data_IF_630320272268
#
_entry.id   IF_630320272268
#
_cell.length_a   1.000
_cell.length_b   1.000
_cell.length_c   1.000
_cell.angle_alpha   90.00
_cell.angle_beta   90.00
_cell.angle_gamma   90.00
#
_symmetry.space_group_name_H-M   'P 1'
#
loop_
_entity.id
_entity.type
_entity.pdbx_description
1 polymer ?
#
# COMPACT_ATOMS: atom_id res chain seq x y z
N UNK A 1 6.10 27.07 -34.12
CA UNK A 1 6.07 26.99 -32.70
C UNK A 1 6.45 26.09 -32.22
N UNK A 2 7.48 25.34 -31.28
CA UNK A 2 8.02 23.90 -30.70
C UNK A 2 7.10 24.24 -29.40
N UNK A 3 6.10 23.02 -29.81
CA UNK A 3 4.59 22.41 -29.09
C UNK A 3 5.83 22.24 -27.76
N UNK A 4 5.30 22.88 -26.54
CA UNK A 4 6.12 22.63 -25.41
C UNK A 4 5.14 21.32 -24.14
N UNK A 5 6.22 20.25 -24.36
CA UNK A 5 5.66 19.03 -23.68
C UNK A 5 5.08 19.33 -22.54
N UNK A 6 3.50 19.04 -21.86
CA UNK A 6 3.20 19.40 -21.29
C UNK A 6 2.88 18.17 -20.00
N UNK A 7 4.30 17.98 -19.53
CA UNK A 7 4.23 16.60 -18.50
C UNK A 7 2.40 16.53 -17.61
N UNK A 8 2.42 17.94 -16.86
CA UNK A 8 1.61 17.61 -16.14
C UNK A 8 -0.09 16.91 -16.20
N UNK A 9 -0.45 17.72 -17.99
CA UNK A 9 -1.41 17.40 -18.32
C UNK A 9 -1.60 16.02 -18.97
N UNK A 10 -0.41 15.95 -19.96
CA UNK A 10 -0.40 14.00 -19.94
C UNK A 10 0.16 13.33 -19.07
N UNK A 11 0.09 13.25 -17.73
CA UNK A 11 0.76 12.71 -16.48
C UNK A 11 -0.90 12.01 -16.18
N UNK A 12 -1.89 13.33 -16.27
CA UNK A 12 -3.09 13.14 -15.42
C UNK A 12 -3.70 12.79 -16.36
N UNK A 13 -3.64 13.07 -17.78
CA UNK A 13 -4.55 11.77 -18.60
C UNK A 13 -4.70 10.92 -18.80
N UNK A 14 -2.84 10.26 -18.58
CA UNK A 14 -2.78 8.94 -18.63
C UNK A 14 -3.22 8.08 -17.24
N UNK A 15 -3.22 8.90 -16.26
CA UNK A 15 -3.73 8.27 -15.11
C UNK A 15 -5.12 8.29 -14.75
N UNK A 16 -5.72 9.33 -15.60
CA UNK A 16 -7.40 9.24 -15.71
C UNK A 16 -7.54 7.53 -16.40
N UNK A 17 -6.97 7.62 -17.89
CA UNK A 17 -6.95 6.08 -18.45
C UNK A 17 -6.88 4.80 -17.74
N UNK A 18 -6.03 4.96 -16.82
CA UNK A 18 -5.49 3.76 -16.07
C UNK A 18 -6.27 3.53 -14.86
N UNK A 19 -7.27 5.02 -14.33
CA UNK A 19 -8.46 4.48 -13.17
C UNK A 19 -9.79 3.95 -14.63
N UNK A 20 -9.75 4.14 -15.01
CA UNK A 20 -10.90 3.62 -16.06
C UNK A 20 -10.40 2.31 -16.59
N UNK A 21 -9.49 2.39 -17.18
CA UNK A 21 -8.55 0.90 -17.76
C UNK A 21 -8.49 -0.42 -16.55
N UNK A 22 -7.98 -0.13 -15.34
CA UNK A 22 -8.00 -1.05 -14.45
C UNK A 22 -6.71 -1.86 -14.82
N UNK A 23 -5.71 -1.41 -15.56
CA UNK A 23 -4.49 -2.32 -16.33
C UNK A 23 -3.85 -2.95 -14.97
N UNK A 24 -3.87 -2.74 -14.07
CA UNK A 24 -2.92 -3.07 -12.38
C UNK A 24 -3.71 -4.12 -11.59
N UNK A 25 -4.80 -4.28 -12.00
CA UNK A 25 -5.72 -4.72 -11.21
C UNK A 25 -5.17 -6.49 -11.36
N UNK A 26 -5.13 -7.55 -10.31
CA UNK A 26 -4.30 -8.54 -10.50
C UNK A 26 -6.03 -9.38 -10.60
N UNK A 27 -6.12 -10.42 -12.07
CA UNK A 27 -7.08 -11.17 -11.79
C UNK A 27 -6.87 -12.70 -11.54
N UNK A 28 -7.14 -13.77 -11.04
CA UNK A 28 -7.14 -14.73 -11.23
C UNK A 28 -7.28 -15.24 -12.42
N UNK A 29 -5.99 -15.44 -13.02
CA UNK A 29 -5.13 -16.32 -14.27
C UNK A 29 -4.79 -17.30 -13.98
N UNK A 30 -5.15 -18.74 -14.40
CA UNK A 30 -4.32 -19.96 -14.01
C UNK A 30 -3.62 -20.37 -15.29
N UNK A 31 -3.53 -19.41 -16.64
CA UNK A 31 -3.04 -19.68 -17.95
C UNK A 31 -1.15 -18.83 -17.90
N UNK A 32 -1.55 -17.93 -17.21
CA UNK A 32 -0.02 -16.54 -16.97
C UNK A 32 0.65 -16.99 -15.86
N UNK A 33 2.18 -17.37 -15.81
CA UNK A 33 2.96 -17.56 -14.22
C UNK A 33 2.83 -16.39 -13.58
N UNK A 34 2.45 -16.89 -12.59
CA UNK A 34 2.50 -15.79 -11.35
C UNK A 34 2.98 -14.75 -11.09
N UNK A 35 3.27 -13.81 -10.29
CA UNK A 35 4.51 -12.83 -9.73
C UNK A 35 4.10 -12.11 -8.75
N UNK A 36 4.31 -12.19 -7.08
CA UNK A 36 4.17 -11.31 -6.30
C UNK A 36 5.30 -10.36 -6.13
N UNK A 37 4.63 -9.20 -6.00
CA UNK A 37 5.67 -8.13 -5.80
C UNK A 37 5.52 -7.14 -4.42
N UNK A 38 5.44 -7.55 -4.07
CA UNK A 38 5.32 -6.91 -2.17
C UNK A 38 6.57 -6.00 -1.73
N UNK A 39 6.09 -4.82 -1.72
CA UNK A 39 6.85 -3.63 -1.27
C UNK A 39 6.44 -3.53 0.34
N UNK A 40 7.46 -2.56 1.17
CA UNK A 40 7.27 -2.58 2.54
C UNK A 40 5.83 -1.68 2.84
N UNK A 41 5.14 -1.64 3.35
CA UNK A 41 3.88 -1.29 3.69
C UNK A 41 4.59 -0.12 4.45
N UNK A 42 3.81 1.14 4.19
CA UNK A 42 4.35 2.18 5.37
C UNK A 42 3.68 2.60 6.38
N UNK A 43 4.36 3.44 7.41
CA UNK A 43 3.74 3.65 8.24
C UNK A 43 2.88 5.14 7.95
N UNK A 44 1.20 5.20 8.51
CA UNK A 44 0.68 6.64 7.94
C UNK A 44 0.87 7.18 8.99
N UNK A 45 2.16 7.98 8.94
CA UNK A 45 2.62 8.79 9.82
C UNK A 45 2.79 10.38 8.98
N UNK A 46 1.98 10.75 7.93
CA UNK A 46 2.15 12.08 7.43
C UNK A 46 2.71 11.90 5.92
N UNK A 47 3.94 12.76 5.50
CA UNK A 47 3.68 12.53 4.10
C UNK A 47 4.79 11.37 3.48
N UNK A 48 4.68 10.93 2.70
CA UNK A 48 6.16 10.44 2.12
C UNK A 48 7.32 11.13 1.91
N UNK A 49 8.36 10.00 1.67
CA UNK A 49 9.95 11.16 2.07
C UNK A 49 10.44 10.22 1.24
N UNK A 50 11.89 10.64 0.28
CA UNK A 50 12.16 10.29 -0.68
C UNK A 50 13.13 8.70 -0.41
N UNK A 51 13.08 8.12 0.43
CA UNK A 51 13.04 7.11 0.98
C UNK A 51 11.80 6.03 0.58
N UNK A 52 10.47 6.85 0.80
CA UNK A 52 9.61 5.67 -0.10
C UNK A 52 9.66 5.67 -1.05
N UNK A 53 9.79 6.65 -2.00
CA UNK A 53 10.02 6.97 -3.24
C UNK A 53 10.63 6.21 -3.72
N UNK A 54 11.96 5.58 -3.56
CA UNK A 54 13.19 5.03 -4.75
C UNK A 54 12.40 3.49 -3.75
N UNK A 55 12.49 3.29 -2.39
CA UNK A 55 12.08 1.70 -2.89
C UNK A 55 10.68 1.43 -3.29
N UNK A 56 10.01 2.26 -3.47
CA UNK A 56 8.63 1.53 -4.29
C UNK A 56 8.50 2.03 -5.84
N UNK A 57 9.60 3.23 -6.11
CA UNK A 57 9.78 3.04 -7.73
C UNK A 57 10.77 1.54 -8.22
N UNK A 58 11.36 0.90 -7.42
CA UNK A 58 11.99 -0.22 -7.44
C UNK A 58 11.43 -1.36 -7.74
N UNK A 59 9.63 -1.21 -6.88
CA UNK A 59 9.16 -2.41 -6.91
C UNK A 59 8.19 -2.11 -7.87
N UNK A 60 8.00 -1.13 -8.64
CA UNK A 60 7.04 -0.58 -9.48
C UNK A 60 7.80 -0.75 -10.84
N UNK A 61 9.00 -0.78 -10.35
CA UNK A 61 10.13 -1.15 -12.45
C UNK A 61 10.29 -2.45 -12.35
N UNK A 62 9.70 -3.23 -11.30
CA UNK A 62 9.99 -4.58 -11.49
C UNK A 62 8.92 -5.44 -11.53
N UNK A 63 8.22 -4.65 -11.19
CA UNK A 63 6.39 -5.16 -11.55
C UNK A 63 6.26 -4.71 -12.96
N UNK A 64 6.30 -3.63 -13.08
CA UNK A 64 6.03 -3.29 -14.90
C UNK A 64 6.90 -4.17 -15.81
N UNK A 65 8.08 -4.81 -15.42
CA UNK A 65 9.05 -5.27 -16.25
C UNK A 65 8.29 -6.79 -16.53
N UNK A 66 7.71 -7.27 -15.46
CA UNK A 66 7.34 -8.38 -15.23
C UNK A 66 6.18 -8.95 -16.17
N UNK A 67 4.81 -7.31 -15.90
CA UNK A 67 3.77 -7.38 -16.70
C UNK A 67 4.05 -7.08 -18.42
N UNK A 68 5.01 -7.13 -18.62
CA UNK A 68 5.96 -7.01 -20.28
C UNK A 68 6.18 -7.88 -20.69
N UNK A 69 6.84 -9.06 -19.67
CA UNK A 69 7.37 -10.29 -19.73
C UNK A 69 6.03 -11.31 -19.84
N UNK A 70 4.27 -11.04 -19.61
CA UNK A 70 3.47 -11.66 -19.83
C UNK A 70 2.74 -12.48 -18.24
N UNK A 71 3.52 -12.09 -17.61
CA UNK A 71 2.87 -12.80 -15.81
C UNK A 71 1.71 -12.07 -15.62
N UNK A 72 1.03 -13.20 -14.70
CA UNK A 72 -0.29 -12.31 -14.11
C UNK A 72 0.69 -11.87 -12.51
N UNK A 73 0.68 -10.20 -12.30
CA UNK A 73 1.29 -9.64 -11.58
C UNK A 73 0.23 -8.94 -10.49
N UNK A 74 0.66 -9.90 -9.35
CA UNK A 74 -0.18 -8.92 -8.44
C UNK A 74 0.73 -8.05 -7.33
N UNK A 75 0.78 -6.90 -7.32
CA UNK A 75 1.46 -5.94 -6.92
C UNK A 75 0.86 -4.67 -5.87
N UNK A 76 0.26 -5.69 -4.23
CA UNK A 76 -0.32 -4.95 -3.62
C UNK A 76 0.09 -3.78 -2.71
N UNK A 77 -0.41 -2.45 -1.95
CA UNK A 77 0.09 -1.88 -1.11
C UNK A 77 -0.86 -1.59 0.00
N UNK A 78 -0.61 -1.43 0.91
CA UNK A 78 -1.71 -1.26 2.53
C UNK A 78 -0.40 -0.15 3.54
N UNK A 79 -1.04 -0.27 4.68
CA UNK A 79 -0.61 0.00 5.98
C UNK A 79 -0.28 -0.43 6.84
N UNK A 80 1.04 -0.14 7.46
CA UNK A 80 1.34 -0.71 8.67
C UNK A 80 0.99 0.12 9.46
N UNK A 81 0.11 0.37 10.14
CA UNK A 81 -1.23 1.37 11.10
C UNK A 81 -0.87 1.05 12.35
N UNK A 82 -0.80 -0.01 13.27
CA UNK A 82 -0.51 -0.08 14.54
C UNK A 82 0.81 0.43 14.85
N UNK A 83 0.87 0.85 16.27
CA UNK A 83 1.86 1.29 17.19
C UNK A 83 1.88 2.77 17.58
N UNK A 84 2.58 2.96 18.64
CA UNK A 84 3.25 4.38 19.91
C UNK A 84 3.10 5.27 18.07
N UNK A 85 3.80 5.19 17.20
CA UNK A 85 3.83 6.67 16.54
C UNK A 85 2.56 7.31 16.56
N UNK A 86 1.51 6.79 16.01
CA UNK A 86 0.33 6.99 15.26
C UNK A 86 -0.55 7.92 16.63
N UNK A 87 -0.73 6.75 17.68
CA UNK A 87 -0.88 6.98 19.23
C UNK A 87 -0.28 8.34 19.84
N UNK A 88 0.88 8.48 19.73
CA UNK A 88 1.59 9.72 20.23
C UNK A 88 1.07 10.98 19.46
N UNK A 89 1.39 10.97 17.79
CA UNK A 89 1.05 11.81 17.42
C UNK A 89 -0.39 12.67 17.14
N UNK A 90 -1.63 11.54 17.47
CA UNK A 90 -2.91 11.54 18.16
C UNK A 90 -3.15 12.50 19.35
N UNK A 91 -2.58 11.98 20.58
CA UNK A 91 -2.31 12.33 21.86
C UNK A 91 -1.92 13.72 21.80
N UNK A 92 -0.78 14.40 21.17
CA UNK A 92 -0.41 15.63 20.63
C UNK A 92 -0.90 16.66 19.79
N UNK A 93 -1.51 16.00 18.98
CA UNK A 93 -2.67 16.72 18.00
C UNK A 93 -4.55 16.83 18.47
N UNK A 94 -4.14 16.19 19.57
CA UNK A 94 -5.41 16.26 20.51
C UNK A 94 -6.83 15.22 19.37
N UNK A 95 -6.70 14.69 18.62
CA UNK A 95 -7.37 13.70 18.17
C UNK A 95 -7.52 12.54 18.07
N UNK A 96 -8.91 11.43 17.80
CA UNK A 96 -9.07 10.40 17.96
C UNK A 96 -7.72 9.73 17.08
N UNK A 97 -6.73 8.72 17.96
CA UNK A 97 -5.82 7.73 16.22
C UNK A 97 -6.35 6.95 15.08
N UNK A 98 -7.83 6.30 15.70
CA UNK A 98 -7.92 6.22 13.99
C UNK A 98 -8.60 7.43 13.09
N UNK A 99 -9.34 8.21 13.56
CA UNK A 99 -8.90 9.63 12.31
C UNK A 99 -7.43 9.93 12.26
N UNK A 100 -6.76 10.21 12.45
CA UNK A 100 -5.42 10.45 12.58
C UNK A 100 -5.11 9.71 11.27
N UNK A 101 -4.87 8.27 12.05
CA UNK A 101 -4.01 7.20 10.87
C UNK A 101 -4.66 7.35 9.79
N UNK A 102 -6.36 7.43 9.66
CA UNK A 102 -7.15 7.32 8.18
C UNK A 102 -6.80 8.50 7.28
N UNK A 103 -6.82 9.74 7.88
CA UNK A 103 -6.53 11.47 7.13
C UNK A 103 -5.09 11.14 6.51
N UNK A 104 -4.00 10.36 7.30
CA UNK A 104 -2.66 10.45 6.66
C UNK A 104 -2.53 9.30 5.66
N UNK A 105 -3.44 8.04 5.82
CA UNK A 105 -3.39 7.18 4.80
C UNK A 105 -3.78 7.71 3.27
N UNK A 106 -5.10 8.55 3.39
CA UNK A 106 -5.89 9.28 2.71
C UNK A 106 -5.10 9.92 1.92
N UNK A 107 -4.03 11.10 2.61
CA UNK A 107 -2.80 11.67 2.29
C UNK A 107 -1.87 11.06 1.45
N UNK A 108 -0.85 10.25 2.21
CA UNK A 108 -0.25 9.52 1.08
C UNK A 108 -0.90 8.61 0.21
N UNK A 109 -1.87 7.91 0.02
CA UNK A 109 -2.45 7.49 -0.73
C UNK A 109 -2.52 8.35 -2.34
N UNK A 110 -2.72 9.62 -2.00
CA UNK A 110 -2.86 10.82 -3.24
C UNK A 110 -1.61 10.62 -3.63
N UNK A 111 -0.10 11.10 -2.43
CA UNK A 111 0.72 11.04 -2.71
C UNK A 111 1.55 9.74 -4.09
N UNK A 112 1.04 9.01 -3.55
CA UNK A 112 1.44 7.22 -4.39
C UNK A 112 0.63 7.25 -5.64
N UNK A 113 -0.80 8.39 -5.94
CA UNK A 113 -1.13 7.66 -6.96
C UNK A 113 -0.34 9.19 -7.97
N UNK A 114 0.09 9.93 -7.42
CA UNK A 114 0.63 11.31 -8.46
C UNK A 114 2.03 10.92 -8.74
N UNK A 115 2.49 9.77 -8.01
CA UNK A 115 4.03 9.10 -8.44
C UNK A 115 3.72 8.17 -9.69
N UNK A 116 2.47 7.87 -9.71
CA UNK A 116 1.86 7.04 -11.22
C UNK A 116 2.33 5.60 -10.73
N UNK A 117 2.24 4.55 -9.75
CA UNK A 117 2.63 3.87 -9.09
C UNK A 117 1.56 2.61 -9.85
N UNK A 118 1.88 1.21 -9.72
CA UNK A 118 1.24 0.41 -11.05
C UNK A 118 0.67 -0.99 -10.11
N UNK A 119 0.01 0.19 -8.63
CA UNK A 119 -0.35 -1.03 -7.40
C UNK A 119 -2.00 -1.20 -7.53
N UNK A 120 -2.42 -2.68 -7.39
CA UNK A 120 -3.15 -3.16 -6.99
C UNK A 120 -4.31 -2.18 -5.98
N UNK A 121 -5.10 -1.49 -5.95
CA UNK A 121 -5.49 -1.03 -4.98
C UNK A 121 -7.12 -1.58 -4.30
N UNK A 122 -7.36 -2.52 -4.99
CA UNK A 122 -8.39 -3.32 -5.12
C UNK A 122 -7.99 -4.39 -3.61
N UNK A 123 -6.62 -4.65 -3.59
CA UNK A 123 -5.95 -5.43 -2.78
C UNK A 123 -5.14 -4.72 -1.44
N UNK A 124 -6.06 -3.38 -1.22
CA UNK A 124 -5.21 -2.55 -0.32
C UNK A 124 -5.66 -3.04 1.06
N UNK A 125 -4.49 -2.68 2.27
CA UNK A 125 -4.52 -3.88 3.53
C UNK A 125 -4.00 -2.13 4.25
N UNK A 126 -5.31 -2.66 5.52
CA UNK A 126 -4.58 -1.73 6.87
C UNK A 126 -4.27 -2.68 7.73
N UNK A 127 -3.59 -2.79 8.48
CA UNK A 127 -2.89 -3.97 9.59
C UNK A 127 -4.04 -3.38 10.68
N UNK A 128 -4.32 -2.27 10.77
CA UNK A 128 -5.32 -2.08 11.99
C UNK A 128 -6.94 -2.31 11.65
N UNK A 129 -7.09 -2.41 10.77
CA UNK A 129 -8.62 -2.71 10.33
C UNK A 129 -9.16 -4.42 11.28
N UNK A 130 -10.18 -4.72 11.85
CA UNK A 130 -10.47 -5.62 11.98
C UNK A 130 -10.44 -6.57 10.99
N UNK A 131 -10.92 -6.36 9.90
CA UNK A 131 -10.99 -7.40 8.77
C UNK A 131 -9.59 -8.04 8.40
N UNK A 132 -8.20 -7.51 9.17
CA UNK A 132 -7.07 -7.90 9.21
C UNK A 132 -6.38 -8.55 10.43
N UNK A 133 -6.49 -7.86 11.26
CA UNK A 133 -5.87 -7.99 13.08
C UNK A 133 -6.69 -9.47 13.15
N UNK A 134 -8.18 -9.90 13.02
CA UNK A 134 -8.71 -10.77 13.19
C UNK A 134 -8.19 -12.57 13.25
N UNK A 135 -6.91 -12.04 12.31
CA UNK A 135 -6.31 -13.71 11.67
C UNK A 135 -5.49 -13.28 12.67
N UNK A 136 -4.62 -12.40 13.43
CA UNK A 136 -3.38 -12.15 14.27
C UNK A 136 -3.60 -12.94 15.53
N UNK A 137 -5.01 -12.17 15.63
CA UNK A 137 -5.70 -12.52 17.21
C UNK A 137 -6.05 -13.65 17.10
N UNK A 138 -6.62 -14.58 16.24
CA UNK A 138 -6.67 -15.88 16.24
C UNK A 138 -4.93 -16.90 16.09
N UNK A 139 -3.66 -16.67 15.24
CA UNK A 139 -2.94 -17.04 15.14
C UNK A 139 -2.42 -17.21 16.86
N UNK A 140 -2.41 -15.71 17.37
CA UNK A 140 -2.01 -15.98 18.82
C UNK A 140 -2.85 -16.80 19.93
N UNK A 141 -4.39 -16.81 19.63
CA UNK A 141 -4.83 -17.65 20.35
C UNK A 141 -4.56 -19.30 20.31
N UNK A 142 -4.02 -19.67 19.25
CA UNK A 142 -3.26 -21.16 19.04
C UNK A 142 -1.57 -21.35 19.66
N UNK A 143 -1.31 -19.88 19.55
CA UNK A 143 0.20 -20.09 20.43
C UNK A 143 0.02 -20.20 21.95
N UNK A 144 -1.01 -19.70 22.58
CA UNK A 144 -1.76 -19.56 23.85
C UNK A 144 -1.78 -21.04 24.07
N UNK A 145 -2.72 -21.64 23.60
CA UNK A 145 -3.24 -22.80 23.62
C UNK A 145 -1.97 -24.02 23.74
N UNK A 146 -1.15 -24.13 22.91
CA UNK A 146 0.48 -24.81 22.48
C UNK A 146 1.07 -24.49 23.72
N UNK A 147 1.29 -23.29 24.71
CA UNK A 147 1.72 -22.92 25.93
C UNK A 147 3.03 -22.31 24.99
N UNK A 148 3.11 -21.49 23.94
CA UNK A 148 4.47 -20.93 23.00
C UNK A 148 4.08 -19.48 23.75
N UNK A 149 2.90 -18.84 23.53
CA UNK A 149 2.39 -17.64 24.62
C UNK A 149 2.61 -17.63 25.75
N UNK A 150 2.96 -17.29 27.27
CA UNK A 150 2.61 -17.16 28.03
C UNK A 150 2.98 -15.97 28.94
N UNK A 151 1.91 -15.41 29.87
CA UNK A 151 2.21 -14.07 30.68
C UNK A 151 3.49 -14.36 31.73
N UNK A 152 4.35 -13.21 31.75
CA UNK A 152 5.48 -13.09 32.60
C UNK A 152 4.85 -11.64 33.26
N UNK A 153 6.01 -12.04 34.35
CA UNK A 153 5.75 -10.22 35.38
C UNK A 153 7.23 -10.04 34.82
#
# INVERSE_FOLDING_TARGET
MKEFYDYKKIEQEVQDRWDQQKPYEANIDTKKPKYYCLSMLPYPSGNLHMGHVRNYSIGDAVSRYKRLKGFNVLQPMGWDAFGLPAENAAIDKKVHPQEWTEQNINHMKEQLNSLGFAYDWTKEINTSDESYYKFEQELFLKFYEKGLAYRKK
#
